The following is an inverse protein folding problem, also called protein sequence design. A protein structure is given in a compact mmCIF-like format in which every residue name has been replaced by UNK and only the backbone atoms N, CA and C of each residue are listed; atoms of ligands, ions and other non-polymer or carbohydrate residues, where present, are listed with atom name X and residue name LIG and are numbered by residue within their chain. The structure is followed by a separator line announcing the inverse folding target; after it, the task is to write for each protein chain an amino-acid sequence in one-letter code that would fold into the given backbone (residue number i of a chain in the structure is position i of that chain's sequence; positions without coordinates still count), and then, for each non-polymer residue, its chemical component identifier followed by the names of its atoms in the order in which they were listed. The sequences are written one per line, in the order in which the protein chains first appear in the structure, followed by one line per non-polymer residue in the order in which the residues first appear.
data_IF_074069772799
#
_entry.id   IF_074069772799
#
_cell.length_a   1.000
_cell.length_b   1.000
_cell.length_c   1.000
_cell.angle_alpha   90.00
_cell.angle_beta   90.00
_cell.angle_gamma   90.00
#
_symmetry.space_group_name_H-M   'P 1'
#
loop_
_entity.id
_entity.type
_entity.pdbx_description
1 polymer ?
#
# COMPACT_ATOMS: atom_id res chain seq x y z
N UNK A 1 -5.28 15.59 15.91
CA UNK A 1 -6.63 15.80 15.94
C UNK A 1 -7.10 14.57 15.11
N UNK A 2 -6.14 14.32 14.22
CA UNK A 2 -6.45 12.83 13.47
C UNK A 2 -6.42 11.43 14.19
N UNK A 3 -5.65 11.43 15.09
CA UNK A 3 -5.14 9.92 15.90
C UNK A 3 -5.80 9.94 17.44
N UNK A 4 -6.76 11.02 17.68
CA UNK A 4 -7.79 11.41 18.45
C UNK A 4 -8.97 10.64 17.83
N UNK A 5 -9.26 11.09 16.60
CA UNK A 5 -10.22 10.53 16.23
C UNK A 5 -10.50 9.03 15.82
N UNK A 6 -9.09 8.63 15.76
CA UNK A 6 -8.58 6.96 15.06
C UNK A 6 -8.99 6.23 16.63
N UNK A 7 -8.51 6.79 18.03
CA UNK A 7 -8.59 6.08 19.34
C UNK A 7 -10.48 6.45 19.57
N UNK A 8 -11.11 6.74 18.66
CA UNK A 8 -12.94 7.34 19.32
C UNK A 8 -13.12 5.69 18.97
N UNK A 9 -12.82 5.53 17.24
CA UNK A 9 -13.37 4.61 16.47
C UNK A 9 -12.88 3.68 16.68
N UNK A 10 -11.71 3.01 16.97
CA UNK A 10 -10.44 1.94 17.68
C UNK A 10 -10.81 1.45 18.73
N UNK A 11 -11.46 1.94 19.70
CA UNK A 11 -12.20 1.88 21.27
C UNK A 11 -13.97 1.14 21.21
N UNK A 12 -14.47 1.66 20.14
CA UNK A 12 -15.71 1.13 19.67
C UNK A 12 -15.83 -0.46 19.34
N UNK A 13 -16.63 -1.02 20.44
CA UNK A 13 -16.20 -2.90 20.69
C UNK A 13 -17.67 -3.26 20.40
N UNK A 14 -17.83 -4.20 19.89
CA UNK A 14 -19.11 -5.58 19.90
C UNK A 14 -18.81 -6.57 20.52
N UNK A 15 -19.77 -7.20 21.05
CA UNK A 15 -20.10 -8.30 21.71
C UNK A 15 -20.13 -9.48 20.50
N UNK A 16 -19.40 -10.63 20.39
CA UNK A 16 -19.65 -11.78 18.81
C UNK A 16 -19.49 -12.90 20.17
N UNK A 17 -20.70 -14.20 20.54
CA UNK A 17 -20.24 -15.13 21.32
C UNK A 17 -19.38 -15.19 22.41
N UNK A 18 -19.94 -13.84 22.97
CA UNK A 18 -19.31 -13.78 24.23
C UNK A 18 -17.38 -13.19 24.38
N UNK A 19 -17.34 -12.46 22.98
CA UNK A 19 -16.15 -12.16 23.00
C UNK A 19 -16.29 -10.46 23.27
N UNK A 20 -15.47 -9.84 23.60
CA UNK A 20 -15.13 -8.19 22.76
C UNK A 20 -14.29 -8.51 21.40
N UNK A 21 -15.05 -7.40 20.95
CA UNK A 21 -14.34 -7.24 19.73
C UNK A 21 -14.16 -5.92 19.42
N UNK A 22 -12.98 -5.39 18.47
CA UNK A 22 -13.33 -4.07 17.80
C UNK A 22 -14.36 -3.91 16.74
N UNK A 23 -15.27 -2.58 16.36
CA UNK A 23 -15.83 -2.40 15.30
C UNK A 23 -15.17 -2.80 14.04
N UNK A 24 -13.82 -1.77 13.99
CA UNK A 24 -13.21 -1.93 13.26
C UNK A 24 -11.94 -2.83 12.91
N UNK A 25 -11.65 -3.67 11.40
CA UNK A 25 -10.57 -4.24 10.75
C UNK A 25 -9.24 -3.72 10.61
N UNK A 26 -9.52 -2.49 10.43
CA UNK A 26 -8.03 -1.65 9.93
C UNK A 26 -8.77 -0.34 9.35
N UNK A 27 -7.66 0.69 9.07
CA UNK A 27 -8.22 1.69 8.05
C UNK A 27 -7.29 1.42 6.54
N UNK A 28 -8.21 2.33 5.86
CA UNK A 28 -8.09 2.54 4.56
C UNK A 28 -7.78 3.73 4.08
N UNK A 29 -6.12 4.38 3.51
CA UNK A 29 -5.80 5.67 3.29
C UNK A 29 -5.81 6.27 1.78
N UNK A 30 -6.05 6.97 1.57
CA UNK A 30 -5.59 7.40 -0.35
C UNK A 30 -4.65 8.28 -0.33
N UNK A 31 -3.42 8.20 -0.20
CA UNK A 31 -2.40 9.30 -0.44
C UNK A 31 -2.50 10.46 -1.59
N UNK A 32 -3.01 9.68 -2.73
CA UNK A 32 -2.95 10.34 -4.13
C UNK A 32 -4.07 11.92 -4.05
N UNK A 33 -4.87 11.84 -2.82
CA UNK A 33 -5.57 12.28 -2.28
C UNK A 33 -4.86 14.00 -1.88
N UNK A 34 -3.56 13.99 -2.21
CA UNK A 34 -3.11 15.12 -2.20
C UNK A 34 -2.03 15.17 -1.07
N UNK A 35 -1.16 14.66 -0.28
CA UNK A 35 -0.31 14.37 0.82
C UNK A 35 0.57 12.98 0.25
N UNK A 36 1.74 13.16 1.34
CA UNK A 36 2.78 11.65 1.25
C UNK A 36 2.30 10.95 2.48
N UNK A 37 2.53 9.64 2.80
CA UNK A 37 2.07 8.84 3.36
C UNK A 37 3.27 9.10 4.68
N UNK A 38 4.55 9.87 4.15
CA UNK A 38 5.48 9.87 5.47
C UNK A 38 5.34 10.93 6.18
N UNK A 39 4.29 11.93 5.94
CA UNK A 39 4.32 13.17 6.77
C UNK A 39 4.05 13.12 7.80
N UNK A 40 5.25 14.15 8.57
CA UNK A 40 5.18 14.26 10.19
C UNK A 40 4.02 14.15 10.61
N UNK A 41 2.57 14.95 9.92
CA UNK A 41 1.19 15.09 10.73
C UNK A 41 0.57 13.02 11.05
N UNK A 42 1.11 12.82 10.44
CA UNK A 42 1.20 11.41 10.01
C UNK A 42 1.55 10.09 11.68
N UNK A 43 2.44 10.63 11.64
CA UNK A 43 3.73 10.07 13.18
C UNK A 43 2.70 9.55 14.30
N UNK A 44 2.19 10.68 14.53
CA UNK A 44 1.28 9.84 16.18
C UNK A 44 0.19 9.06 15.79
N UNK A 45 0.15 9.04 14.31
CA UNK A 45 -1.25 8.18 14.12
C UNK A 45 -0.22 6.49 13.90
N UNK A 46 0.56 6.75 13.20
CA UNK A 46 1.00 5.25 13.16
C UNK A 46 1.86 4.91 13.82
N UNK A 47 2.50 5.53 14.78
CA UNK A 47 2.65 5.65 16.40
C UNK A 47 1.32 4.73 17.38
N UNK A 48 0.22 5.34 17.22
CA UNK A 48 -0.81 4.60 17.46
C UNK A 48 -1.04 3.26 17.25
N UNK A 49 -1.40 3.30 15.50
CA UNK A 49 -1.75 2.39 14.99
C UNK A 49 -0.63 1.04 15.30
N UNK A 50 0.69 1.23 15.07
CA UNK A 50 1.79 0.46 15.56
C UNK A 50 1.49 -0.57 16.99
N UNK A 51 0.93 0.33 18.13
CA UNK A 51 1.22 -0.02 19.57
C UNK A 51 0.01 -0.96 19.65
N UNK A 52 -1.27 -0.37 18.83
CA UNK A 52 -2.64 -0.92 18.98
C UNK A 52 -2.75 -2.22 17.80
N UNK A 53 -1.99 -2.67 17.22
CA UNK A 53 -1.89 -3.45 16.21
C UNK A 53 -3.28 -3.32 15.25
N UNK A 54 -3.15 -2.37 14.57
CA UNK A 54 -4.16 -1.64 13.55
C UNK A 54 -4.00 -1.18 12.14
N UNK A 55 -4.03 -2.67 11.66
CA UNK A 55 -3.33 -2.83 9.96
C UNK A 55 -4.22 -1.82 9.64
N UNK A 56 -3.08 -1.18 8.63
CA UNK A 56 -3.01 0.06 7.66
C UNK A 56 -3.33 -0.40 5.86
N UNK A 57 -4.19 -0.31 5.03
CA UNK A 57 -4.04 -0.01 3.34
C UNK A 57 -4.52 0.64 2.90
N UNK A 58 -3.25 1.06 1.91
CA UNK A 58 -3.23 2.02 1.76
C UNK A 58 -3.36 1.91 -0.08
N UNK A 59 -4.13 2.33 -0.99
CA UNK A 59 -4.28 2.38 -2.61
C UNK A 59 -2.87 2.66 -3.18
N UNK A 60 -2.55 1.79 -3.85
CA UNK A 60 -1.20 1.87 -4.58
C UNK A 60 -1.16 1.69 -5.46
N UNK A 61 -1.66 2.25 -6.99
CA UNK A 61 -1.60 2.36 -7.61
C UNK A 61 -1.54 3.68 -8.68
N UNK A 62 -0.49 3.80 -9.84
CA UNK A 62 -0.25 4.80 -11.00
C UNK A 62 -1.76 5.68 -11.09
N UNK A 63 -2.73 5.21 -11.03
CA UNK A 63 -4.02 5.72 -11.43
C UNK A 63 -5.09 5.38 -10.57
N UNK A 64 -6.74 5.46 -10.79
CA UNK A 64 -7.61 5.29 -9.95
C UNK A 64 -8.35 6.42 -9.35
N UNK A 65 -7.19 7.09 -8.18
CA UNK A 65 -7.81 7.98 -7.33
C UNK A 65 -6.75 9.10 -7.91
N UNK A 66 -7.10 10.49 -7.87
CA UNK A 66 -6.13 11.79 -7.95
C UNK A 66 -6.61 12.92 -7.19
N UNK A 67 -5.99 13.46 -6.65
CA UNK A 67 -6.50 14.78 -6.17
C UNK A 67 -6.85 15.87 -7.22
N UNK A 68 -8.10 16.75 -7.23
CA UNK A 68 -9.16 17.08 -8.21
C UNK A 68 -8.56 18.58 -7.99
N UNK A 69 -8.05 19.30 -6.61
CA UNK A 69 -7.92 20.70 -6.60
C UNK A 69 -6.07 20.93 -7.76
N UNK A 70 -6.24 22.39 -7.69
CA UNK A 70 -5.91 22.78 -9.03
C UNK A 70 -4.18 23.37 -8.72
N UNK A 71 -4.14 23.32 -7.30
CA UNK A 71 -2.64 23.40 -6.89
C UNK A 71 -1.66 22.46 -6.25
N UNK A 72 -1.56 21.21 -6.75
CA UNK A 72 -0.97 20.46 -6.36
C UNK A 72 0.80 20.72 -6.07
N UNK A 73 1.41 21.48 -7.13
CA UNK A 73 2.80 21.85 -7.11
C UNK A 73 2.76 22.30 -5.52
N UNK A 74 1.92 22.98 -4.75
CA UNK A 74 1.68 23.54 -3.26
C UNK A 74 1.69 21.95 -2.20
N UNK A 75 1.75 20.79 -2.54
CA UNK A 75 1.83 19.99 -1.96
C UNK A 75 2.48 18.87 -2.02
N UNK A 76 3.57 19.41 -3.14
CA UNK A 76 4.74 18.43 -3.39
C UNK A 76 6.03 18.95 -3.59
N UNK A 77 6.40 19.31 -2.01
CA UNK A 77 8.03 20.63 -1.77
C UNK A 77 8.90 19.87 -2.29
N UNK A 78 10.01 20.16 -3.18
CA UNK A 78 10.94 19.73 -3.52
C UNK A 78 12.18 18.63 -2.23
N UNK A 79 11.62 19.19 -1.44
CA UNK A 79 12.50 18.79 -0.15
C UNK A 79 11.58 18.45 1.11
N UNK A 80 10.31 17.13 1.08
CA UNK A 80 9.31 17.01 1.93
C UNK A 80 10.52 16.33 3.41
N UNK A 81 9.27 16.99 4.56
CA UNK A 81 10.18 16.56 5.98
C UNK A 81 9.19 15.05 6.20
N UNK A 82 9.66 13.93 6.33
CA UNK A 82 9.75 12.36 6.15
C UNK A 82 9.45 12.32 7.83
N UNK A 83 9.15 11.52 8.48
CA UNK A 83 8.64 10.46 9.43
C UNK A 83 10.22 9.89 9.14
N UNK A 84 10.75 9.88 10.49
CA UNK A 84 11.82 8.77 10.18
C UNK A 84 12.55 8.18 11.36
N UNK A 85 12.91 6.50 11.30
CA UNK A 85 13.68 6.27 12.51
C UNK A 85 15.13 7.08 12.80
N UNK A 86 14.79 6.43 14.02
CA UNK A 86 16.45 6.74 14.63
C UNK A 86 18.08 6.07 14.15
N UNK A 87 18.43 6.67 14.46
CA UNK A 87 20.00 6.11 14.03
C UNK A 87 20.20 4.57 14.12
N UNK A 88 19.85 4.43 15.55
CA UNK A 88 20.02 2.54 15.88
C UNK A 88 19.09 1.66 15.75
N UNK A 89 18.30 2.36 14.50
CA UNK A 89 16.90 1.49 14.20
C UNK A 89 17.73 0.54 12.97
N UNK A 90 17.10 -0.99 13.20
CA UNK A 90 17.56 -2.11 12.28
C UNK A 90 17.27 -1.66 10.64
N UNK A 91 16.05 -0.76 10.54
CA UNK A 91 15.99 -0.59 9.09
C UNK A 91 16.68 1.22 8.59
N UNK A 92 17.36 1.35 9.56
CA UNK A 92 17.33 2.66 9.04
C UNK A 92 18.62 3.57 7.99
N UNK A 93 19.30 2.57 7.45
CA UNK A 93 20.01 2.97 6.04
C UNK A 93 18.88 2.30 5.12
N UNK A 94 17.86 1.82 5.24
CA UNK A 94 17.27 1.66 4.34
C UNK A 94 16.45 2.70 3.87
N UNK A 95 15.67 3.55 5.43
CA UNK A 95 15.33 4.66 4.97
C UNK A 95 15.99 5.66 4.55
N UNK A 96 17.16 6.03 4.98
CA UNK A 96 18.32 6.99 4.54
C UNK A 96 18.40 6.86 3.21
N UNK A 97 18.49 5.57 2.55
CA UNK A 97 18.66 5.48 0.89
C UNK A 97 17.23 5.67 0.18
N UNK A 98 16.22 5.33 0.87
CA UNK A 98 14.93 5.57 0.40
C UNK A 98 14.55 7.35 -0.01
N UNK A 99 14.88 7.86 1.90
CA UNK A 99 14.61 9.43 1.65
C UNK A 99 15.47 9.78 0.43
N UNK A 100 16.81 9.70 0.10
CA UNK A 100 17.89 10.39 -1.49
C UNK A 100 17.11 9.89 -2.23
N UNK A 101 17.06 8.63 -2.36
CA UNK A 101 15.28 8.60 -3.86
C UNK A 101 14.61 9.24 -4.08
N UNK A 102 13.41 9.07 -2.93
CA UNK A 102 12.23 10.30 -3.15
C UNK A 102 12.36 11.27 -3.72
N UNK A 103 13.42 12.02 -2.68
CA UNK A 103 13.84 13.63 -3.26
C UNK A 103 14.45 13.39 -4.82
N UNK A 104 15.28 12.98 -5.25
CA UNK A 104 15.54 13.16 -6.28
C UNK A 104 14.80 12.49 -7.44
N UNK A 105 13.96 11.62 -7.32
CA UNK A 105 12.29 11.43 -8.00
C UNK A 105 11.49 12.75 -8.23
N UNK A 106 11.45 13.05 -7.08
CA UNK A 106 10.73 14.26 -7.02
C UNK A 106 11.36 15.66 -8.27
N UNK A 107 12.48 15.81 -7.68
CA UNK A 107 12.94 16.75 -8.79
C UNK A 107 13.00 16.14 -10.43
N UNK A 108 13.05 14.87 -10.65
CA UNK A 108 12.91 14.64 -11.64
C UNK A 108 11.55 14.60 -12.20
N UNK A 109 10.57 14.71 -11.55
CA UNK A 109 9.08 14.55 -11.81
C UNK A 109 8.79 16.10 -12.48
N UNK A 110 9.44 17.38 -11.56
CA UNK A 110 9.68 18.32 -11.71
C UNK A 110 10.05 18.62 -13.05
N UNK A 111 11.14 18.43 -13.19
CA UNK A 111 12.16 18.38 -15.03
C UNK A 111 11.02 17.92 -16.07
N UNK A 112 10.33 16.73 -15.64
CA UNK A 112 9.40 16.79 -16.47
C UNK A 112 8.08 17.64 -16.61
N UNK A 113 8.12 18.51 -16.04
CA UNK A 113 7.10 19.52 -15.98
C UNK A 113 5.79 18.90 -15.33
N UNK A 114 5.68 17.80 -15.12
CA UNK A 114 4.49 17.54 -14.10
C UNK A 114 3.74 17.59 -13.33
N UNK A 115 4.63 17.93 -12.23
CA UNK A 115 4.04 19.06 -10.89
C UNK A 115 4.28 20.10 -11.54
N UNK A 116 2.71 20.98 -11.81
CA UNK A 116 2.59 22.00 -11.87
C UNK A 116 0.71 22.54 -11.58
N UNK A 117 0.28 23.33 -11.53
CA UNK A 117 -0.77 24.15 -11.90
C UNK A 117 -1.96 23.31 -12.92
N UNK A 118 -2.97 22.15 -12.73
CA UNK A 118 -3.86 21.33 -13.11
C UNK A 118 -3.76 21.82 -14.68
N UNK A 119 -3.88 23.43 -14.97
CA UNK A 119 -3.90 23.56 -16.83
C UNK A 119 -2.50 23.90 -17.20
N UNK A 120 -1.41 23.25 -16.79
CA UNK A 120 -0.23 22.99 -17.43
C UNK A 120 0.72 22.03 -17.33
N UNK A 121 0.33 21.14 -15.51
CA UNK A 121 1.23 19.96 -15.76
C UNK A 121 0.41 18.50 -15.71
N UNK A 122 0.52 17.74 -15.42
CA UNK A 122 0.26 16.12 -15.42
C UNK A 122 -0.48 16.09 -14.06
N UNK A 123 -1.41 16.01 -13.71
CA UNK A 123 -2.07 15.76 -12.59
C UNK A 123 -1.95 14.20 -12.33
N UNK A 124 -2.38 13.40 -13.11
CA UNK A 124 -2.29 12.31 -13.32
C UNK A 124 -0.58 11.60 -12.72
N UNK A 125 0.42 11.77 -13.25
CA UNK A 125 1.56 11.45 -12.89
C UNK A 125 2.33 12.63 -11.97
N UNK A 126 1.52 13.39 -11.39
CA UNK A 126 1.87 14.16 -10.04
C UNK A 126 1.19 13.64 -8.79
N UNK A 127 0.31 12.39 -8.93
CA UNK A 127 -0.37 12.23 -8.42
C UNK A 127 0.30 10.40 -7.71
N UNK A 128 1.62 10.34 -8.29
CA UNK A 128 2.29 9.08 -8.65
C UNK A 128 3.32 9.08 -7.39
N UNK A 129 3.79 10.34 -7.01
CA UNK A 129 4.73 10.68 -6.11
C UNK A 129 3.94 10.61 -4.82
N UNK A 130 2.45 10.48 -4.50
CA UNK A 130 2.12 10.26 -3.50
C UNK A 130 2.16 8.89 -3.07
N UNK A 131 1.46 8.32 -4.01
CA UNK A 131 1.23 6.73 -3.80
C UNK A 131 2.54 5.83 -3.74
N UNK A 132 3.86 6.74 -4.65
CA UNK A 132 4.98 5.19 -4.81
C UNK A 132 5.35 4.44 -3.30
N UNK A 133 5.52 3.19 -4.25
CA UNK A 133 5.59 2.15 -3.64
C UNK A 133 7.18 2.47 -2.15
N UNK A 134 8.09 3.28 -2.56
CA UNK A 134 9.52 3.54 -1.78
C UNK A 134 8.82 4.63 -0.80
N UNK A 135 7.90 5.52 -0.99
CA UNK A 135 7.09 6.32 0.24
C UNK A 135 7.16 5.57 1.73
N UNK A 136 6.18 4.43 1.56
CA UNK A 136 6.47 3.44 3.10
C UNK A 136 7.34 2.86 3.25
N UNK A 137 8.75 3.38 2.88
CA UNK A 137 10.07 2.66 3.59
C UNK A 137 10.06 3.36 5.21
N UNK A 138 10.43 4.93 5.07
CA UNK A 138 10.72 5.47 6.04
C UNK A 138 9.35 5.45 6.98
N UNK A 139 8.41 4.80 6.66
CA UNK A 139 7.17 4.19 7.90
C UNK A 139 7.42 2.81 8.69
N UNK A 140 7.82 1.87 7.40
CA UNK A 140 7.80 0.46 7.95
C UNK A 140 9.34 0.58 8.84
N UNK A 141 10.69 1.57 8.47
CA UNK A 141 11.60 1.57 9.37
C UNK A 141 11.33 2.00 10.44
N UNK A 142 10.40 2.85 10.36
CA UNK A 142 10.54 3.52 12.16
C UNK A 142 9.36 3.03 12.87
N UNK A 143 8.18 2.40 12.19
CA UNK A 143 7.28 1.33 13.01
C UNK A 143 7.45 0.12 12.21
N UNK A 144 8.62 -1.21 12.46
CA UNK A 144 8.38 -2.50 12.06
C UNK A 144 7.56 -3.12 12.44
N UNK A 145 6.55 -3.34 13.33
CA UNK A 145 5.68 -4.16 13.80
C UNK A 145 4.01 -3.37 13.24
N UNK A 146 4.33 -2.10 12.06
CA UNK A 146 3.05 -1.71 11.73
C UNK A 146 2.72 -2.39 10.18
N UNK A 147 1.79 -3.15 10.51
CA UNK A 147 1.14 -4.09 9.41
C UNK A 147 0.48 -3.10 8.11
N UNK A 148 1.02 -2.72 7.74
CA UNK A 148 1.16 -2.13 6.13
C UNK A 148 0.66 -3.01 5.00
N UNK A 149 -0.45 -2.73 4.13
CA UNK A 149 -0.88 -3.24 2.91
C UNK A 149 -1.12 -2.60 1.71
N UNK A 150 0.05 -2.48 0.91
CA UNK A 150 0.20 -1.57 -0.75
C UNK A 150 -1.51 -2.51 -1.11
N UNK A 151 -2.23 -1.70 -1.77
CA UNK A 151 -3.42 -2.49 -2.60
C UNK A 151 -2.73 -2.24 -4.07
N UNK A 152 -3.63 -3.76 -4.72
CA UNK A 152 -3.49 -3.98 -5.88
C UNK A 152 -1.59 -4.35 -6.35
N UNK A 153 -0.61 -4.90 -5.86
CA UNK A 153 0.32 -5.18 -6.16
C UNK A 153 1.05 -4.45 -7.21
N UNK A 154 0.50 -2.64 -7.00
CA UNK A 154 1.19 -1.94 -7.98
C UNK A 154 0.46 -1.87 -9.10
N UNK A 155 -0.78 -2.51 -9.37
CA UNK A 155 -1.49 -2.20 -10.89
C UNK A 155 -1.30 -3.60 -11.57
N UNK A 156 -2.12 -3.97 -12.26
CA UNK A 156 -2.24 -5.24 -12.93
C UNK A 156 -1.48 -4.98 -14.39
N UNK A 157 -1.05 -3.98 -14.72
CA UNK A 157 0.14 -3.41 -15.78
C UNK A 157 1.30 -3.37 -15.58
N UNK A 158 1.45 -3.03 -13.82
CA UNK A 158 2.98 -3.26 -13.17
C UNK A 158 3.37 -4.97 -13.25
N UNK A 159 2.29 -5.38 -12.74
CA UNK A 159 2.59 -6.87 -12.57
C UNK A 159 2.28 -7.86 -14.27
N UNK A 160 2.41 -6.77 -15.05
CA UNK A 160 2.21 -8.04 -16.65
C UNK A 160 3.81 -7.63 -17.00
N UNK A 161 4.08 -6.49 -16.97
CA UNK A 161 5.37 -6.13 -17.47
C UNK A 161 6.82 -6.48 -16.10
N UNK A 162 6.42 -6.37 -15.06
CA UNK A 162 7.83 -6.09 -14.39
C UNK A 162 9.05 -6.85 -14.80
N UNK A 163 8.86 -7.83 -15.24
CA UNK A 163 10.13 -8.87 -16.22
C UNK A 163 10.52 -8.42 -17.20
N UNK A 164 9.82 -7.54 -17.89
CA UNK A 164 9.80 -6.53 -19.31
C UNK A 164 10.60 -5.13 -19.61
N UNK A 165 9.94 -4.70 -17.95
CA UNK A 165 10.46 -2.94 -18.23
C UNK A 165 11.99 -2.97 -18.53
N UNK A 166 12.13 -1.94 -19.49
CA UNK A 166 13.28 -1.72 -20.17
C UNK A 166 13.57 -2.43 -21.04
N UNK A 167 13.21 -3.59 -21.69
CA UNK A 167 13.29 -4.61 -22.61
C UNK A 167 12.75 -4.02 -23.70
N UNK A 168 13.60 -3.76 -25.36
CA UNK A 168 12.64 -3.59 -26.56
C UNK A 168 11.70 -4.54 -26.56
N UNK A 169 11.47 -5.62 -25.98
CA UNK A 169 10.20 -6.45 -26.30
C UNK A 169 9.10 -6.26 -25.33
N UNK A 170 8.96 -5.00 -24.09
CA UNK A 170 8.29 -4.62 -23.51
C UNK A 170 7.06 -3.89 -24.20
N UNK A 171 5.88 -4.70 -24.35
CA UNK A 171 4.92 -4.16 -24.88
C UNK A 171 3.83 -2.87 -24.35
N UNK A 172 4.37 -2.05 -23.02
CA UNK A 172 3.30 -1.47 -21.95
C UNK A 172 3.62 -0.05 -23.29
N UNK A 173 2.41 0.90 -23.23
CA UNK A 173 2.54 2.16 -23.60
C UNK A 173 3.18 3.17 -23.69
N UNK A 174 3.61 4.19 -24.47
CA UNK A 174 4.65 5.05 -24.04
C UNK A 174 4.60 5.91 -22.50
N UNK A 175 3.50 5.99 -22.06
CA UNK A 175 3.41 6.29 -21.04
C UNK A 175 4.02 5.50 -19.70
N UNK A 176 3.33 4.52 -19.47
CA UNK A 176 3.95 3.75 -18.61
C UNK A 176 5.26 3.64 -18.77
N UNK A 177 6.00 3.51 -20.07
CA UNK A 177 7.60 3.43 -19.90
C UNK A 177 8.11 4.90 -19.64
N UNK A 178 7.64 5.90 -19.92
CA UNK A 178 8.13 7.09 -19.35
C UNK A 178 8.00 7.23 -18.08
N UNK A 179 6.65 6.61 -17.55
CA UNK A 179 6.84 6.70 -15.49
C UNK A 179 7.52 5.54 -15.30
N UNK A 180 8.03 4.81 -15.65
CA UNK A 180 9.22 3.50 -15.12
C UNK A 180 10.47 4.35 -15.69
N UNK A 181 10.91 4.86 -16.47
CA UNK A 181 12.43 5.55 -17.20
C UNK A 181 12.51 6.68 -15.83
N UNK A 182 11.24 7.26 -15.39
CA UNK A 182 11.41 8.67 -14.50
C UNK A 182 11.30 7.99 -12.89
N UNK A 183 10.94 6.76 -12.85
CA UNK A 183 10.80 6.41 -11.59
C UNK A 183 12.32 5.41 -11.17
N UNK A 184 12.87 4.70 -12.46
CA UNK A 184 13.67 4.19 -12.72
C UNK A 184 13.63 2.38 -12.23
N UNK A 185 12.54 2.15 -12.21
CA UNK A 185 11.88 0.66 -11.99
C UNK A 185 10.41 0.60 -12.11
N UNK A 186 9.74 -0.30 -12.36
CA UNK A 186 8.25 -0.79 -11.85
C UNK A 186 7.84 -0.91 -10.41
N UNK A 187 6.84 -0.62 -10.41
CA UNK A 187 5.95 -0.50 -9.16
C UNK A 187 6.06 -2.08 -8.41
N UNK A 188 5.23 -3.11 -9.59
CA UNK A 188 5.19 -3.89 -8.91
C UNK A 188 6.31 -4.76 -8.16
N UNK A 189 7.95 -4.47 -9.07
CA UNK A 189 9.10 -4.93 -8.79
C UNK A 189 9.31 -3.81 -7.54
N UNK A 190 8.90 -2.69 -7.09
CA UNK A 190 9.52 -2.07 -5.73
C UNK A 190 9.02 -2.73 -4.83
N UNK A 191 7.59 -2.85 -5.10
CA UNK A 191 6.74 -3.83 -4.07
C UNK A 191 7.58 -4.86 -3.96
N UNK A 192 7.37 -5.85 -4.41
CA UNK A 192 8.13 -7.08 -3.87
C UNK A 192 9.63 -7.14 -3.14
N UNK A 193 10.13 -5.95 -3.63
CA UNK A 193 11.05 -5.72 -3.14
C UNK A 193 11.80 -5.19 -1.97
N UNK A 194 10.98 -4.34 -1.65
CA UNK A 194 10.40 -3.92 0.03
C UNK A 194 9.66 -4.95 1.04
N UNK A 195 8.63 -6.14 0.66
CA UNK A 195 8.08 -6.83 1.34
C UNK A 195 9.27 -7.98 1.69
N UNK A 196 10.57 -8.02 0.30
CA UNK A 196 11.61 -9.02 1.06
C UNK A 196 12.28 -9.04 2.03
N UNK A 197 12.42 -7.25 2.16
CA UNK A 197 13.00 -6.74 3.60
C UNK A 197 12.16 -6.47 4.79
N UNK A 198 10.40 -6.38 4.39
CA UNK A 198 9.92 -6.17 5.63
C UNK A 198 8.59 -6.59 5.71
N UNK A 199 8.62 -7.49 6.90
CA UNK A 199 8.21 -8.87 7.16
C UNK A 199 6.49 -8.24 7.45
N UNK A 200 6.24 -6.83 8.16
CA UNK A 200 4.81 -6.18 7.83
C UNK A 200 4.16 -5.66 6.90
N UNK A 201 4.97 -5.79 5.52
CA UNK A 201 4.37 -5.08 4.22
C UNK A 201 3.69 -6.71 3.79
N UNK A 202 2.42 -6.21 3.33
CA UNK A 202 1.50 -7.05 2.46
C UNK A 202 1.31 -6.58 1.22
N UNK A 203 0.80 -6.99 0.54
CA UNK A 203 0.05 -5.81 -0.47
C UNK A 203 -1.01 -7.08 -0.72
N UNK A 204 -2.56 -7.24 -1.77
CA UNK A 204 -2.95 -7.89 -2.23
C UNK A 204 -3.93 -8.16 -4.27
N UNK A 205 -4.30 -9.03 -3.98
CA UNK A 205 -4.33 -9.38 -5.67
C UNK A 205 -5.25 -8.36 -5.98
N UNK A 206 -6.30 -7.62 -5.06
CA UNK A 206 -7.58 -7.02 -5.81
C UNK A 206 -7.42 -5.88 -7.00
N UNK A 207 -8.14 -6.18 -8.02
CA UNK A 207 -8.26 -5.29 -9.87
C UNK A 207 -7.13 -6.00 -10.41
N UNK A 208 -6.41 -6.93 -10.01
CA UNK A 208 -4.96 -7.42 -10.63
C UNK A 208 -5.27 -9.19 -10.83
N UNK A 209 -6.41 -9.61 -10.05
CA UNK A 209 -6.81 -10.95 -10.63
C UNK A 209 -7.91 -10.79 -11.52
N UNK A 210 -8.45 -9.48 -12.11
CA UNK A 210 -9.05 -9.61 -13.24
C UNK A 210 -8.14 -9.59 -14.33
N UNK A 211 -7.08 -10.14 -14.49
CA UNK A 211 -6.35 -9.75 -15.36
C UNK A 211 -5.59 -11.82 -15.33
N UNK A 212 -6.12 -12.30 -14.40
CA UNK A 212 -5.28 -13.86 -14.47
C UNK A 212 -5.06 -14.83 -15.94
N UNK A 213 -6.03 -14.40 -16.57
CA UNK A 213 -6.31 -15.09 -18.17
C UNK A 213 -4.85 -14.14 -18.81
N UNK A 214 -4.30 -13.37 -18.80
CA UNK A 214 -2.94 -13.17 -18.99
C UNK A 214 -1.48 -14.27 -18.53
N UNK A 215 -1.20 -14.44 -19.69
CA UNK A 215 0.05 -16.28 -19.33
C UNK A 215 1.29 -15.31 -18.22
N UNK A 216 1.75 -14.00 -18.46
CA UNK A 216 2.69 -13.18 -18.03
C UNK A 216 2.44 -12.69 -16.65
N UNK A 217 1.03 -12.19 -16.83
CA UNK A 217 0.09 -12.03 -15.40
C UNK A 217 0.41 -12.89 -14.45
N UNK A 218 -0.42 -14.00 -14.95
CA UNK A 218 -0.59 -15.30 -14.20
C UNK A 218 1.31 -16.19 -13.50
N UNK A 219 2.03 -15.86 -14.26
CA UNK A 219 3.33 -16.49 -13.79
C UNK A 219 4.16 -15.52 -13.22
N UNK A 220 3.83 -14.08 -13.61
CA UNK A 220 4.76 -13.11 -12.49
C UNK A 220 4.13 -13.55 -11.15
N UNK A 221 2.45 -13.36 -10.54
CA UNK A 221 1.81 -13.51 -9.99
C UNK A 221 2.80 -15.21 -8.81
N UNK A 222 2.34 -16.00 -9.84
CA UNK A 222 2.74 -17.68 -9.02
C UNK A 222 4.80 -17.24 -8.73
N UNK A 223 5.40 -16.88 -9.51
CA UNK A 223 6.79 -16.17 -9.48
C UNK A 223 6.67 -15.68 -7.34
N UNK A 224 6.18 -14.55 -7.50
CA UNK A 224 5.98 -13.44 -6.08
C UNK A 224 5.37 -14.73 -5.23
N UNK A 225 4.04 -15.62 -5.54
CA UNK A 225 3.72 -15.92 -4.14
C UNK A 225 5.03 -16.94 -3.64
N UNK A 226 5.83 -17.61 -4.33
CA UNK A 226 7.09 -18.44 -3.95
C UNK A 226 8.16 -18.05 -4.06
N UNK A 227 8.22 -16.70 -4.36
CA UNK A 227 9.41 -15.83 -3.94
C UNK A 227 10.15 -15.76 -2.37
N UNK A 228 10.74 -16.33 -2.14
CA UNK A 228 11.71 -16.06 -0.58
C UNK A 228 11.57 -14.80 0.33
N UNK A 229 11.52 -14.70 1.16
CA UNK A 229 11.86 -12.84 1.50
C UNK A 229 12.97 -13.51 2.43
N UNK A 230 13.91 -12.24 3.39
CA UNK A 230 15.12 -12.44 3.95
C UNK A 230 14.74 -13.19 5.22
N UNK A 231 13.32 -13.71 6.19
CA UNK A 231 13.23 -13.92 6.63
C UNK A 231 13.05 -15.90 6.97
N UNK A 232 13.07 -16.17 5.30
CA UNK A 232 13.31 -17.41 4.96
C UNK A 232 11.38 -17.75 4.73
N UNK A 233 10.85 -16.99 4.51
CA UNK A 233 9.06 -17.25 4.25
C UNK A 233 9.21 -16.72 3.36
N UNK A 234 7.88 -17.78 2.26
CA UNK A 234 7.12 -16.88 1.16
C UNK A 234 6.41 -16.04 1.17
N UNK A 235 6.92 -15.33 0.67
CA UNK A 235 6.30 -13.28 0.38
C UNK A 235 4.43 -14.05 -0.31
N UNK A 236 3.99 -15.33 -0.27
CA UNK A 236 2.63 -15.35 -0.45
C UNK A 236 2.09 -15.52 0.87
N UNK A 237 2.57 -15.95 1.90
CA UNK A 237 2.02 -15.61 2.60
C UNK A 237 1.60 -14.03 3.15
N UNK A 238 1.92 -13.22 2.64
CA UNK A 238 1.71 -11.88 2.90
C UNK A 238 0.96 -11.10 1.57
N UNK A 239 0.25 -11.78 0.57
CA UNK A 239 -0.37 -11.54 -0.11
C UNK A 239 -1.92 -12.01 0.16
N UNK A 240 -2.65 -10.83 0.05
CA UNK A 240 -4.18 -10.78 0.91
C UNK A 240 -5.02 -11.12 -0.70
N UNK A 241 -6.36 -11.72 -0.93
CA UNK A 241 -7.30 -12.10 -1.44
C UNK A 241 -7.82 -11.09 -1.73
N UNK A 242 -8.51 -9.74 -2.16
CA UNK A 242 -9.32 -8.97 -2.58
C UNK A 242 -9.78 -9.07 -3.69
N UNK A 243 -11.28 -8.47 -3.94
CA UNK A 243 -11.49 -8.46 -5.41
C UNK A 243 -11.65 -7.28 -6.00
N UNK A 244 -11.74 -5.87 -5.38
CA UNK A 244 -11.80 -4.92 -5.57
C UNK A 244 -13.38 -4.51 -6.11
N UNK A 245 -14.39 -4.94 -5.62
CA UNK A 245 -15.96 -5.04 -5.64
C UNK A 245 -16.30 -3.54 -5.47
N UNK A 246 -17.19 -3.05 -6.05
CA UNK A 246 -18.05 -3.24 -7.36
C UNK A 246 -16.81 -3.21 -8.30
N UNK A 247 -16.05 -2.42 -8.53
CA UNK A 247 -15.72 -1.49 -9.71
C UNK A 247 -14.87 -2.78 -10.87
N UNK A 248 -14.75 -4.59 -10.18
CA UNK A 248 -14.18 -5.10 -11.32
C UNK A 248 -15.44 -5.88 -12.21
N UNK A 249 -16.34 -5.62 -11.76
CA UNK A 249 -18.41 -5.88 -12.50
C UNK A 249 -17.87 -5.43 -13.69
N UNK A 250 -16.60 -4.38 -14.00
CA UNK A 250 -16.70 -3.94 -15.28
C UNK A 250 -16.36 -4.65 -16.14
N UNK A 251 -15.18 -5.43 -15.77
CA UNK A 251 -14.38 -6.63 -16.45
C UNK A 251 -15.21 -8.23 -15.95
N UNK A 252 -15.07 -8.39 -15.05
CA UNK A 252 -15.89 -9.91 -14.85
C UNK A 252 -16.63 -10.02 -13.52
N UNK A 253 -17.58 -11.20 -13.17
CA UNK A 253 -18.04 -11.26 -12.19
C UNK A 253 -17.22 -11.58 -11.33
N UNK A 254 -17.60 -11.66 -9.67
CA UNK A 254 -17.31 -11.81 -8.42
C UNK A 254 -17.42 -13.48 -8.96
N UNK A 255 -18.10 -14.00 -8.63
CA UNK A 255 -18.18 -15.38 -8.94
C UNK A 255 -17.17 -16.58 -10.16
N UNK A 256 -17.11 -15.23 -11.37
CA UNK A 256 -16.15 -15.39 -12.14
C UNK A 256 -14.28 -15.62 -11.64
N UNK A 257 -14.20 -14.30 -10.99
CA UNK A 257 -12.82 -13.97 -10.12
C UNK A 257 -12.91 -15.20 -9.74
N UNK A 258 -13.96 -15.44 -8.23
CA UNK A 258 -13.57 -16.42 -7.55
C UNK A 258 -13.01 -17.60 -7.80
N UNK A 259 -13.66 -18.14 -8.80
CA UNK A 259 -13.17 -19.63 -10.07
C UNK A 259 -11.83 -19.49 -10.36
N UNK A 260 -11.71 -18.23 -11.62
CA UNK A 260 -10.68 -18.04 -11.77
C UNK A 260 -9.29 -18.02 -11.05
N UNK A 261 -9.62 -17.66 -9.58
CA UNK A 261 -8.28 -17.65 -8.97
C UNK A 261 -8.15 -18.94 -8.27
N UNK A 262 -9.50 -19.45 -8.01
CA UNK A 262 -9.09 -20.95 -7.20
C UNK A 262 -8.61 -22.07 -8.75
N UNK A 263 -8.45 -21.77 -9.67
CA UNK A 263 -8.34 -22.76 -10.71
C UNK A 263 -7.03 -22.39 -11.10
N UNK A 264 -6.42 -20.71 -11.12
CA UNK A 264 -4.91 -20.81 -11.51
C UNK A 264 -4.12 -20.73 -10.51
N UNK A 265 -4.51 -20.45 -8.86
CA UNK A 265 -3.38 -20.46 -8.05
C UNK A 265 -4.07 -21.65 -6.60
N UNK A 266 -4.25 -22.29 -6.73
CA UNK A 266 -4.77 -23.50 -5.96
C UNK A 266 -4.01 -23.71 -4.74
N UNK A 267 -2.67 -23.52 -4.69
CA UNK A 267 -1.92 -23.96 -3.52
C UNK A 267 -1.79 -22.60 -2.74
N UNK A 268 -2.18 -21.28 -3.42
CA UNK A 268 -2.36 -19.91 -2.49
C UNK A 268 -3.54 -20.03 -2.10
N UNK A 269 -4.67 -20.11 -2.89
CA UNK A 269 -6.23 -19.84 -3.03
C UNK A 269 -7.15 -19.41 -1.12
N UNK A 270 -6.53 -20.80 -0.68
CA UNK A 270 -7.13 -20.78 0.94
C UNK A 270 -6.39 -19.72 1.97
N UNK A 271 -4.89 -19.90 1.78
CA UNK A 271 -3.96 -19.13 2.12
C UNK A 271 -4.25 -17.65 2.13
N UNK A 272 -4.73 -16.76 0.95
CA UNK A 272 -4.89 -15.68 0.60
C UNK A 272 -6.18 -15.11 1.16
N UNK A 273 -6.83 -16.02 1.08
CA UNK A 273 -8.56 -16.15 1.72
C UNK A 273 -9.28 -15.81 2.74
N UNK A 274 -8.21 -16.93 3.86
CA UNK A 274 -8.17 -17.10 4.89
C UNK A 274 -6.86 -16.18 5.75
N UNK A 275 -5.95 -17.78 6.34
CA UNK A 275 -5.37 -17.44 7.18
C UNK A 275 -3.98 -15.84 6.45
N UNK A 276 -3.85 -15.58 5.70
CA UNK A 276 -3.23 -14.11 5.04
C UNK A 276 -3.79 -13.36 5.74
N UNK A 277 -5.56 -13.13 5.40
CA UNK A 277 -6.22 -12.25 6.10
C UNK A 277 -6.65 -12.17 7.56
N UNK A 278 -6.35 -13.50 7.72
CA UNK A 278 -6.37 -13.54 9.39
C UNK A 278 -5.18 -13.24 10.23
N UNK A 279 -3.91 -13.33 9.48
CA UNK A 279 -2.81 -12.70 9.89
C UNK A 279 -2.92 -11.22 10.17
N UNK A 280 -2.94 -10.47 8.65
CA UNK A 280 -2.97 -9.04 8.84
C UNK A 280 -4.00 -8.34 9.90
N UNK A 281 -5.39 -9.17 9.38
CA UNK A 281 -6.61 -8.40 10.46
C UNK A 281 -6.67 -8.53 12.12
N UNK A 282 -5.49 -9.68 12.18
CA UNK A 282 -6.20 -10.62 13.79
C UNK A 282 -6.36 -9.97 14.50
N UNK A 283 -7.60 -9.77 15.42
CA UNK A 283 -8.02 -9.23 16.27
C UNK A 283 -7.86 -9.56 17.58
N UNK A 284 -7.28 -11.02 17.84
CA UNK A 284 -6.79 -11.57 18.87
C UNK A 284 -5.57 -11.19 19.45
N UNK A 285 -4.92 -10.73 19.22
CA UNK A 285 -3.73 -10.04 19.74
C UNK A 285 -3.95 -8.70 20.28
N UNK A 286 -5.32 -7.51 20.06
CA UNK A 286 -5.23 -6.29 20.22
C UNK A 286 -5.67 -5.59 21.68
N UNK A 287 -5.02 -5.39 22.02
CA UNK A 287 -5.17 -4.29 23.24
C UNK A 287 -6.64 -3.24 23.48
N UNK A 288 -7.65 -4.25 23.37
CA UNK A 288 -8.86 -3.60 23.97
C UNK A 288 -8.88 -2.92 25.63
N UNK A 289 -8.70 -1.82 25.04
CA UNK A 289 -9.09 -0.56 26.06
C UNK A 289 -10.31 -1.02 26.90
N UNK A 290 -10.69 -1.17 27.96
CA UNK A 290 -11.83 -0.77 28.56
C UNK A 290 -12.46 0.52 28.47
N UNK A 291 -13.80 0.42 27.74
CA UNK A 291 -14.15 1.94 27.65
C UNK A 291 -14.22 2.65 29.21
N UNK A 292 -13.31 3.74 29.34
CA UNK A 292 -13.22 4.40 30.38
C UNK A 292 -13.90 5.53 30.56
N UNK A 293 -15.47 4.78 31.06
CA UNK A 293 -16.62 5.68 31.13
C UNK A 293 -16.68 6.80 31.91
N UNK A 294 -15.53 7.40 32.67
CA UNK A 294 -15.05 8.52 33.36
C UNK A 294 -14.85 9.64 32.26
N UNK A 295 -14.12 9.66 30.88
CA UNK A 295 -14.04 10.15 29.75
C UNK A 295 -15.26 10.96 29.02
N UNK A 296 -16.31 10.77 29.23
CA UNK A 296 -17.66 11.44 28.67
C UNK A 296 -17.78 12.66 29.62
N UNK A 297 -17.08 13.57 29.31
CA UNK A 297 -16.64 15.08 29.39
C UNK A 297 -16.33 16.10 28.26
N UNK A 298 -17.39 16.70 27.31
CA UNK A 298 -17.41 17.45 26.35
C UNK A 298 -16.98 17.56 25.06
N UNK A 299 -17.99 16.60 24.46
CA UNK A 299 -17.82 17.00 22.72
C UNK A 299 -19.35 17.73 22.55
N UNK A 300 -19.41 18.82 22.56
CA UNK A 300 -21.15 19.36 21.82
C UNK A 300 -20.42 20.45 21.24
#
# INVERSE_FOLDING_TARGET
KLVQWVKTLWEKTITINNEIVPVFSGIKIYPTLGFFPFDPSLDAFYKYASENNIPLLFHCTRTGSIYIGKQIENLIPRKPEMIFPETDKLYHAWAVNAKAEIIARIDRYYEKSWVKNNSKGDNGHACDLFSHPQNYVPILAKYPNLKICLAHMGGGQEVEYMNSFGSASCKADKKLKERWEVDNKNWATFIQDIMKIFPTLYTDISSTNTRLGNKDVLTNIKDWLNTDAADGTKLGNRILFGSDYFLTEIDSSEESLYKDIKNSLPDWYEKMMDQNINDFVNAKNRKIMPIDKSEKKDIA
#
